data_IF_186338760026
#
_entry.id   IF_186338760026
#
_cell.length_a   1.000
_cell.length_b   1.000
_cell.length_c   1.000
_cell.angle_alpha   90.00
_cell.angle_beta   90.00
_cell.angle_gamma   90.00
#
_symmetry.space_group_name_H-M   'P 1'
#
loop_
_entity.id
_entity.type
_entity.pdbx_description
1 polymer ?
#
# COMPACT_ATOMS: atom_id res chain seq x y z
N UNK A 1 14.47 -83.78 23.75
CA UNK A 1 15.56 -83.06 22.86
C UNK A 1 14.59 -82.84 21.80
N UNK A 2 13.41 -83.38 21.49
CA UNK A 2 12.13 -83.08 20.61
C UNK A 2 11.79 -81.89 20.67
N UNK A 3 10.99 -81.70 21.91
CA UNK A 3 10.51 -80.67 22.09
C UNK A 3 10.94 -78.76 22.05
N UNK A 4 12.75 -79.25 21.81
CA UNK A 4 13.00 -77.73 21.91
C UNK A 4 13.77 -77.54 20.33
N UNK A 5 13.44 -79.11 19.80
CA UNK A 5 13.49 -79.03 18.31
C UNK A 5 12.39 -77.95 17.68
N UNK A 6 10.96 -78.46 17.75
CA UNK A 6 10.26 -78.22 17.51
C UNK A 6 9.93 -76.65 17.82
N UNK A 7 10.10 -76.27 19.07
CA UNK A 7 10.49 -74.87 19.21
C UNK A 7 10.90 -73.51 18.86
N UNK A 8 12.05 -74.33 18.33
CA UNK A 8 13.36 -73.91 17.21
C UNK A 8 12.45 -73.63 15.94
N UNK A 9 11.84 -74.65 15.57
CA UNK A 9 11.27 -74.57 13.93
C UNK A 9 9.99 -74.11 14.43
N UNK A 10 9.24 -73.70 15.29
CA UNK A 10 7.96 -73.08 15.28
C UNK A 10 8.60 -71.61 15.09
N UNK A 11 9.39 -71.24 16.03
CA UNK A 11 9.98 -69.59 16.18
C UNK A 11 10.65 -69.38 14.67
N UNK A 12 11.21 -70.51 14.00
CA UNK A 12 12.06 -70.04 12.72
C UNK A 12 10.99 -69.70 11.59
N UNK A 13 10.04 -70.32 11.69
CA UNK A 13 9.04 -70.02 10.76
C UNK A 13 8.03 -68.85 10.97
N UNK A 14 7.76 -68.58 11.96
CA UNK A 14 7.19 -67.32 12.83
C UNK A 14 7.82 -65.97 12.47
N UNK A 15 9.05 -66.17 12.06
CA UNK A 15 10.48 -65.30 11.45
C UNK A 15 10.08 -65.10 10.57
N UNK A 16 9.99 -65.92 9.33
CA UNK A 16 10.23 -66.31 7.95
C UNK A 16 8.85 -65.79 7.67
N UNK A 17 7.34 -66.03 7.89
CA UNK A 17 6.17 -65.57 7.94
C UNK A 17 6.22 -64.00 8.14
N UNK A 18 6.50 -63.42 9.23
CA UNK A 18 6.51 -62.14 9.74
C UNK A 18 7.34 -61.25 8.72
N UNK A 19 8.40 -61.93 8.71
CA UNK A 19 9.34 -61.33 7.21
C UNK A 19 8.87 -61.50 5.77
N UNK A 20 8.32 -62.45 5.54
CA UNK A 20 7.38 -62.24 3.74
C UNK A 20 6.40 -61.30 4.04
N UNK A 21 5.48 -61.35 5.02
CA UNK A 21 4.40 -60.53 5.22
C UNK A 21 4.54 -59.40 5.58
N UNK A 22 6.07 -58.44 5.96
CA UNK A 22 6.66 -57.67 5.89
C UNK A 22 7.28 -57.07 4.41
N UNK A 23 7.56 -57.94 4.06
CA UNK A 23 8.05 -57.48 2.22
C UNK A 23 6.72 -57.31 1.57
N UNK A 24 5.49 -58.01 2.00
CA UNK A 24 4.59 -58.35 0.92
C UNK A 24 3.90 -56.84 0.87
N UNK A 25 3.38 -55.97 2.29
CA UNK A 25 3.32 -55.13 2.60
C UNK A 25 3.98 -53.92 1.90
N UNK A 26 5.11 -54.31 2.02
CA UNK A 26 5.88 -53.12 2.16
C UNK A 26 5.97 -53.04 0.24
N UNK A 27 6.46 -54.20 -0.63
CA UNK A 27 5.87 -54.22 -2.06
C UNK A 27 4.66 -53.51 -2.42
N UNK A 28 3.52 -53.71 -1.74
CA UNK A 28 1.99 -53.37 -1.98
C UNK A 28 1.89 -51.68 -2.13
N UNK A 29 2.80 -51.38 -0.79
CA UNK A 29 2.91 -49.58 -0.59
C UNK A 29 3.86 -48.81 -1.16
N UNK A 30 4.90 -49.75 -1.76
CA UNK A 30 5.72 -48.75 -3.19
C UNK A 30 4.74 -48.89 -4.25
N UNK A 31 3.87 -49.77 -4.78
CA UNK A 31 3.07 -49.70 -5.59
C UNK A 31 1.67 -48.80 -5.79
N UNK A 32 1.27 -48.70 -4.47
CA UNK A 32 0.50 -47.78 -4.61
C UNK A 32 0.96 -46.07 -4.22
N UNK A 33 1.77 -46.24 -4.10
CA UNK A 33 2.83 -44.55 -3.83
C UNK A 33 3.29 -44.57 -5.53
N UNK A 34 3.73 -45.81 -6.24
CA UNK A 34 4.11 -45.27 -7.78
C UNK A 34 2.47 -45.14 -8.57
N UNK A 35 1.71 -45.95 -8.37
CA UNK A 35 -0.25 -45.19 -8.75
C UNK A 35 -0.22 -43.61 -8.39
N UNK A 36 0.15 -43.51 -7.32
CA UNK A 36 -0.43 -42.17 -6.45
C UNK A 36 0.35 -41.26 -7.45
N UNK A 37 1.77 -41.05 -7.65
CA UNK A 37 2.50 -40.58 -8.23
C UNK A 37 2.57 -40.64 -9.86
N UNK A 38 1.30 -41.20 -10.35
CA UNK A 38 1.17 -41.10 -11.90
C UNK A 38 0.24 -40.56 -12.11
N UNK A 39 -0.78 -40.58 -10.94
CA UNK A 39 -2.38 -40.07 -10.79
C UNK A 39 -2.28 -38.64 -10.93
N UNK A 40 -1.21 -38.18 -9.86
CA UNK A 40 -0.80 -36.86 -9.16
C UNK A 40 0.07 -36.18 -10.57
N UNK A 41 0.43 -36.98 -11.30
CA UNK A 41 1.08 -36.58 -12.24
C UNK A 41 0.46 -35.92 -13.66
N UNK A 42 -0.58 -36.75 -13.87
CA UNK A 42 -1.45 -36.61 -14.85
C UNK A 42 -2.54 -35.78 -14.42
N UNK A 43 -3.40 -35.10 -13.21
CA UNK A 43 -3.77 -34.17 -13.16
C UNK A 43 -3.47 -32.54 -12.78
N UNK A 44 -2.06 -32.84 -12.38
CA UNK A 44 -0.77 -31.78 -12.10
C UNK A 44 -1.06 -30.90 -13.91
N UNK A 45 -0.89 -31.85 -14.88
CA UNK A 45 -0.64 -31.81 -16.11
C UNK A 45 -2.20 -31.02 -16.74
N UNK A 46 -2.94 -32.03 -16.22
CA UNK A 46 -4.51 -31.04 -16.67
C UNK A 46 -4.98 -29.92 -16.59
N UNK A 47 -4.65 -29.65 -14.93
CA UNK A 47 -4.81 -28.46 -14.29
C UNK A 47 -4.09 -27.28 -15.03
N UNK A 48 -2.85 -27.38 -14.82
CA UNK A 48 -1.97 -26.52 -15.32
C UNK A 48 -2.26 -25.75 -16.70
N UNK A 49 -2.50 -27.37 -17.28
CA UNK A 49 -2.78 -26.47 -19.36
C UNK A 49 -3.89 -26.03 -19.23
N UNK A 50 -5.59 -26.55 -18.06
CA UNK A 50 -5.93 -25.98 -18.50
C UNK A 50 -6.22 -24.70 -17.97
N UNK A 51 -5.44 -23.81 -16.42
CA UNK A 51 -5.32 -22.84 -16.23
C UNK A 51 -4.67 -21.70 -17.14
N UNK A 52 -3.59 -22.44 -17.53
CA UNK A 52 -2.06 -21.48 -18.49
C UNK A 52 -3.63 -21.03 -19.82
N UNK A 53 -4.68 -21.66 -20.47
CA UNK A 53 -5.33 -21.63 -21.41
C UNK A 53 -6.24 -20.74 -21.28
N UNK A 54 -6.85 -20.90 -19.53
CA UNK A 54 -7.95 -19.92 -19.29
C UNK A 54 -7.05 -18.21 -18.97
N UNK A 55 -6.00 -18.62 -18.47
CA UNK A 55 -5.03 -17.08 -18.10
C UNK A 55 -4.77 -16.04 -19.34
N UNK A 56 -4.55 -17.30 -20.79
CA UNK A 56 -4.30 -16.73 -22.00
C UNK A 56 -5.61 -15.92 -22.80
N UNK A 57 -6.77 -16.44 -22.32
CA UNK A 57 -8.26 -15.59 -22.92
C UNK A 57 -8.34 -14.38 -22.05
N UNK A 58 -7.96 -14.26 -20.35
CA UNK A 58 -8.11 -13.14 -19.72
C UNK A 58 -6.98 -12.29 -19.75
N UNK A 59 -7.46 -11.26 -20.74
CA UNK A 59 -7.03 -9.99 -20.90
C UNK A 59 -5.29 -9.63 -19.43
N UNK A 60 -5.19 -10.54 -19.19
CA UNK A 60 -3.97 -10.34 -17.85
C UNK A 60 -2.76 -9.51 -18.28
N UNK A 61 -2.56 -9.33 -19.53
CA UNK A 61 -1.55 -8.09 -19.96
C UNK A 61 -1.91 -6.81 -20.19
N UNK A 62 -3.15 -6.75 -19.96
CA UNK A 62 -3.65 -5.33 -19.24
C UNK A 62 -2.95 -5.34 -17.99
N UNK A 63 -2.40 -5.85 -16.99
CA UNK A 63 -1.95 -5.89 -15.94
C UNK A 63 -0.10 -5.31 -16.16
N UNK A 64 0.59 -5.89 -17.06
CA UNK A 64 1.68 -5.63 -17.46
C UNK A 64 1.57 -4.26 -17.93
N UNK A 65 0.54 -4.03 -18.50
CA UNK A 65 0.54 -2.29 -18.99
C UNK A 65 0.05 -1.08 -17.88
N UNK A 66 -0.11 -1.93 -16.58
CA UNK A 66 -0.42 -0.99 -15.69
C UNK A 66 0.77 -0.78 -14.55
N UNK A 67 1.48 -2.23 -15.27
CA UNK A 67 3.33 -1.89 -14.56
C UNK A 67 3.98 -1.11 -15.06
N UNK A 68 3.98 -1.14 -16.74
CA UNK A 68 4.69 0.51 -17.14
C UNK A 68 4.64 1.36 -16.87
N UNK A 69 3.31 1.88 -16.65
CA UNK A 69 3.08 2.92 -15.86
C UNK A 69 3.72 3.91 -14.83
N UNK A 70 3.88 2.78 -14.22
CA UNK A 70 4.89 2.45 -12.77
C UNK A 70 6.30 3.28 -12.92
N UNK A 71 6.79 4.57 -12.64
CA UNK A 71 8.06 5.15 -12.92
C UNK A 71 9.09 4.71 -12.12
N UNK A 72 8.73 4.39 -10.73
CA UNK A 72 9.89 3.49 -9.74
C UNK A 72 10.07 2.20 -9.90
N UNK A 73 8.99 1.51 -10.56
CA UNK A 73 9.25 -0.01 -11.01
C UNK A 73 9.85 -0.30 -11.97
N UNK A 74 9.83 0.83 -13.53
CA UNK A 74 10.41 1.05 -14.32
C UNK A 74 12.35 0.97 -13.98
N UNK A 75 12.66 1.52 -13.18
CA UNK A 75 13.93 2.18 -12.70
C UNK A 75 14.57 0.86 -12.12
N UNK A 76 14.03 -0.11 -11.71
CA UNK A 76 14.52 -1.64 -11.49
C UNK A 76 15.07 -2.46 -12.26
N UNK A 77 14.52 -2.27 -13.64
CA UNK A 77 14.20 -2.89 -14.61
C UNK A 77 14.00 -4.83 -14.74
N UNK A 78 13.21 -4.91 -13.86
CA UNK A 78 12.72 -6.08 -13.57
C UNK A 78 11.62 -6.16 -14.13
N UNK A 79 11.40 -7.06 -15.52
CA UNK A 79 10.08 -7.75 -16.05
C UNK A 79 9.55 -8.49 -15.76
N UNK A 80 8.69 -7.98 -15.09
CA UNK A 80 7.56 -8.96 -14.35
C UNK A 80 6.49 -9.41 -15.00
N UNK A 81 6.25 -10.79 -15.47
CA UNK A 81 5.66 -11.15 -16.03
C UNK A 81 4.16 -11.98 -15.23
N UNK A 82 3.51 -10.78 -14.86
CA UNK A 82 2.33 -11.29 -13.92
C UNK A 82 1.18 -13.14 -13.91
N UNK A 83 1.52 -13.32 -15.36
CA UNK A 83 0.69 -14.85 -16.16
C UNK A 83 2.00 -15.75 -15.70
N UNK A 84 3.25 -15.52 -15.51
CA UNK A 84 4.21 -16.44 -15.36
C UNK A 84 4.17 -16.88 -14.13
N UNK A 85 3.90 -15.65 -13.40
CA UNK A 85 4.06 -16.09 -11.49
C UNK A 85 2.59 -16.37 -10.97
N UNK A 86 1.37 -16.03 -11.67
CA UNK A 86 0.44 -17.04 -11.53
C UNK A 86 0.20 -18.20 -11.54
N UNK A 87 0.95 -18.44 -12.87
CA UNK A 87 1.01 -19.86 -13.29
C UNK A 87 1.81 -20.31 -12.28
N UNK A 88 3.22 -20.07 -11.65
CA UNK A 88 4.23 -20.71 -11.51
C UNK A 88 3.45 -20.99 -9.48
N UNK A 89 2.92 -19.62 -8.99
CA UNK A 89 2.29 -19.94 -7.65
C UNK A 89 1.21 -21.08 -7.72
N UNK A 90 0.47 -21.30 -8.99
CA UNK A 90 -0.63 -22.47 -9.01
C UNK A 90 -0.24 -23.51 -8.84
N UNK A 91 1.48 -24.07 -9.68
CA UNK A 91 2.18 -25.34 -9.74
C UNK A 91 2.12 -25.42 -8.45
N UNK A 92 3.12 -24.21 -7.64
CA UNK A 92 3.44 -24.61 -6.52
C UNK A 92 2.18 -25.09 -5.13
N UNK A 93 0.81 -24.29 -5.20
CA UNK A 93 -0.20 -24.76 -4.53
C UNK A 93 -0.33 -25.94 -5.01
N UNK A 94 -0.65 -26.42 -5.90
CA UNK A 94 -0.78 -27.79 -6.20
C UNK A 94 -0.15 -28.83 -6.03
N UNK A 95 1.49 -28.88 -6.00
CA UNK A 95 2.34 -29.56 -5.49
C UNK A 95 2.19 -29.82 -4.26
N UNK A 96 2.17 -28.26 -3.38
CA UNK A 96 1.81 -28.48 -1.57
C UNK A 96 0.37 -29.48 -1.36
N UNK A 97 -0.58 -29.56 -2.35
CA UNK A 97 -2.05 -29.78 -2.14
C UNK A 97 -1.57 -31.30 -2.32
N UNK A 98 -0.97 -32.36 -3.47
CA UNK A 98 -0.08 -33.17 -3.21
C UNK A 98 0.52 -34.09 -2.40
N UNK A 99 1.49 -33.01 -2.15
CA UNK A 99 2.61 -33.63 -0.92
C UNK A 99 1.62 -33.86 0.01
N UNK A 100 0.14 -32.83 0.64
CA UNK A 100 -0.57 -33.45 1.67
C UNK A 100 -0.82 -34.08 1.59
N UNK A 101 -2.18 -34.79 0.61
CA UNK A 101 -3.03 -36.04 0.19
C UNK A 101 -2.14 -37.00 -0.04
N UNK A 102 -0.52 -37.03 -0.48
CA UNK A 102 0.37 -38.00 -0.11
C UNK A 102 1.07 -38.79 1.11
N UNK A 103 0.82 -37.56 2.05
CA UNK A 103 1.45 -37.45 3.09
C UNK A 103 0.46 -38.26 4.11
N UNK A 104 -0.79 -37.90 4.36
CA UNK A 104 -2.15 -38.28 4.87
C UNK A 104 -2.19 -39.92 4.31
N UNK A 105 -2.01 -40.34 2.99
CA UNK A 105 -2.07 -41.46 2.81
C UNK A 105 -1.36 -42.59 3.12
N UNK A 106 0.28 -42.43 3.75
CA UNK A 106 0.68 -42.93 3.97
C UNK A 106 1.35 -42.44 5.55
N UNK A 107 0.36 -41.69 6.02
CA UNK A 107 0.46 -41.95 7.42
C UNK A 107 1.83 -41.38 7.92
N UNK A 108 2.42 -40.09 7.19
CA UNK A 108 3.35 -38.88 7.85
C UNK A 108 2.56 -37.67 8.44
N UNK A 109 1.96 -38.08 9.36
CA UNK A 109 1.29 -36.30 9.92
C UNK A 109 2.29 -35.14 10.13
N UNK A 110 3.72 -35.10 10.18
CA UNK A 110 4.46 -34.51 10.21
C UNK A 110 4.88 -33.67 9.01
N UNK A 111 4.90 -34.36 8.47
CA UNK A 111 4.69 -33.48 6.52
C UNK A 111 3.61 -33.02 6.12
N UNK A 112 2.35 -33.19 6.54
CA UNK A 112 1.24 -33.30 6.65
C UNK A 112 1.21 -31.50 7.55
N UNK A 113 1.01 -31.29 8.48
CA UNK A 113 1.33 -30.11 9.11
C UNK A 113 2.22 -29.26 8.71
N UNK A 114 3.42 -29.67 8.52
CA UNK A 114 4.40 -28.68 7.49
C UNK A 114 3.74 -27.89 6.88
N UNK A 115 2.97 -28.58 5.89
CA UNK A 115 2.74 -28.27 4.31
C UNK A 115 1.25 -27.53 4.50
N UNK A 116 0.78 -28.22 5.62
CA UNK A 116 -0.68 -27.19 5.87
C UNK A 116 -0.28 -25.77 6.25
N UNK A 117 0.89 -25.38 7.31
CA UNK A 117 1.64 -24.32 7.62
C UNK A 117 1.80 -23.14 6.45
N UNK A 118 2.59 -23.78 5.46
CA UNK A 118 2.87 -23.27 4.40
C UNK A 118 1.96 -22.78 3.44
N UNK A 119 0.52 -24.02 3.30
CA UNK A 119 -0.38 -23.48 2.73
C UNK A 119 -1.16 -22.44 2.97
N UNK A 120 -1.21 -22.35 4.69
CA UNK A 120 -2.09 -21.24 5.75
C UNK A 120 -1.63 -19.74 5.01
N UNK A 121 0.16 -19.93 5.21
CA UNK A 121 1.07 -19.01 4.91
C UNK A 121 0.24 -18.10 3.59
N UNK A 122 0.65 -18.57 2.35
CA UNK A 122 0.44 -18.82 1.10
C UNK A 122 -0.55 -17.45 1.04
N UNK A 123 -1.59 -17.01 1.66
CA UNK A 123 -2.98 -15.94 1.31
C UNK A 123 -2.21 -14.87 1.90
N UNK A 124 -1.57 -14.79 3.23
CA UNK A 124 -0.68 -13.66 3.45
C UNK A 124 0.26 -13.06 2.19
N UNK A 125 1.33 -14.21 1.94
CA UNK A 125 1.85 -13.59 1.00
C UNK A 125 1.41 -12.78 0.22
N UNK A 126 0.40 -13.34 -0.62
CA UNK A 126 -0.26 -12.63 -1.48
C UNK A 126 -0.60 -11.41 -1.42
N UNK A 127 -1.39 -11.26 0.05
CA UNK A 127 -2.03 -10.15 0.52
C UNK A 127 -0.69 -9.30 0.45
N UNK A 128 0.43 -9.41 1.23
CA UNK A 128 1.41 -8.35 1.24
C UNK A 128 1.73 -8.16 0.27
N UNK A 129 1.88 -8.82 -0.85
CA UNK A 129 2.52 -8.27 -2.61
C UNK A 129 1.97 -7.10 -2.90
N UNK A 130 0.41 -7.91 -2.93
CA UNK A 130 -0.45 -7.12 -3.42
C UNK A 130 -1.10 -5.52 -2.33
N UNK A 131 -0.47 -5.35 -1.27
CA UNK A 131 -0.11 -4.25 -0.18
C UNK A 131 0.89 -3.35 -0.82
N UNK A 132 1.79 -4.28 -1.27
CA UNK A 132 3.02 -3.42 -1.47
C UNK A 132 3.29 -2.77 -2.91
N UNK A 133 2.32 -3.53 -4.12
CA UNK A 133 2.43 -3.00 -5.50
C UNK A 133 1.20 -2.03 -5.24
N UNK A 134 -0.18 -1.73 -4.49
CA UNK A 134 -0.80 -0.83 -4.31
C UNK A 134 -0.27 0.20 -3.62
N UNK A 135 0.22 0.25 -2.62
CA UNK A 135 1.58 1.18 -2.44
C UNK A 135 2.18 1.99 -3.68
N UNK A 136 2.84 1.14 -4.37
CA UNK A 136 3.79 1.45 -5.06
C UNK A 136 2.86 2.64 -6.38
N UNK A 137 1.96 1.96 -7.00
CA UNK A 137 0.73 2.54 -7.46
C UNK A 137 0.18 3.80 -7.13
N UNK A 138 -0.19 3.76 -5.98
CA UNK A 138 -0.61 5.14 -4.79
C UNK A 138 0.50 5.93 -4.99
N UNK A 139 2.05 5.73 -4.04
CA UNK A 139 2.88 6.73 -4.61
C UNK A 139 3.19 7.35 -5.86
N UNK A 140 2.93 6.69 -6.60
CA UNK A 140 3.15 7.38 -8.07
C UNK A 140 2.01 8.37 -8.58
N UNK A 141 0.57 7.97 -8.47
CA UNK A 141 -0.77 8.98 -7.88
C UNK A 141 -0.69 10.05 -7.66
N UNK A 142 0.14 9.91 -6.12
CA UNK A 142 0.65 10.93 -5.13
C UNK A 142 1.37 12.02 -5.64
N UNK A 143 2.71 11.24 -6.47
CA UNK A 143 3.62 12.10 -6.66
C UNK A 143 3.24 12.90 -8.12
N UNK A 144 2.37 12.45 -9.07
CA UNK A 144 1.93 12.87 -9.98
C UNK A 144 1.09 14.54 -9.44
N UNK A 145 -0.05 14.11 -8.30
CA UNK A 145 -0.96 15.06 -7.92
C UNK A 145 0.73 16.49 -7.32
N UNK A 146 1.09 16.39 -6.59
CA UNK A 146 1.81 17.05 -5.60
C UNK A 146 3.08 17.61 -6.58
N UNK A 147 3.31 16.91 -7.57
CA UNK A 147 4.32 17.85 -9.03
C UNK A 147 3.23 18.94 -9.50
N UNK A 148 2.16 18.48 -9.71
CA UNK A 148 0.66 19.45 -10.21
C UNK A 148 0.96 21.03 -9.36
N UNK A 149 -0.13 20.33 -8.03
CA UNK A 149 0.04 21.42 -7.25
C UNK A 149 0.89 22.47 -6.57
N UNK A 150 2.38 21.61 -6.46
CA UNK A 150 3.45 22.65 -6.12
C UNK A 150 3.85 22.97 -7.14
N UNK A 151 4.02 22.32 -8.38
CA UNK A 151 4.51 23.31 -9.66
C UNK A 151 3.90 25.24 -9.85
N UNK A 152 2.72 25.25 -9.10
CA UNK A 152 1.54 26.33 -9.27
C UNK A 152 2.38 27.50 -8.56
N UNK A 153 3.29 27.23 -7.09
CA UNK A 153 3.31 28.04 -6.37
C UNK A 153 4.84 28.39 -6.64
N UNK A 154 5.97 27.37 -7.54
CA UNK A 154 7.29 27.91 -7.29
C UNK A 154 7.99 27.23 -8.29
N UNK A 155 9.64 27.34 -7.92
CA UNK A 155 10.96 26.87 -8.59
C UNK A 155 10.80 25.30 -8.48
N UNK A 156 11.29 25.06 -9.57
CA UNK A 156 11.06 23.27 -10.09
C UNK A 156 12.22 22.47 -8.98
N UNK A 157 12.75 22.81 -8.08
CA UNK A 157 13.97 22.10 -7.26
C UNK A 157 13.44 21.96 -6.06
N UNK A 158 12.69 22.99 -5.71
CA UNK A 158 12.12 23.03 -3.71
C UNK A 158 10.78 21.52 -4.20
N UNK A 159 9.95 21.79 -5.17
CA UNK A 159 9.13 20.82 -5.43
C UNK A 159 9.61 19.65 -5.66
N UNK A 160 10.63 19.27 -6.21
CA UNK A 160 11.38 18.05 -6.17
C UNK A 160 11.73 17.57 -4.76
N UNK A 161 12.10 17.91 -4.41
CA UNK A 161 12.76 17.63 -3.21
C UNK A 161 11.31 17.36 -2.17
N UNK A 162 10.62 17.82 -1.74
CA UNK A 162 9.03 17.68 -0.69
C UNK A 162 8.04 16.31 -1.51
N UNK A 163 8.08 16.31 -2.95
CA UNK A 163 7.30 15.39 -4.09
C UNK A 163 8.26 14.19 -3.04
N UNK A 164 9.63 13.99 -3.56
CA UNK A 164 10.49 13.16 -3.14
C UNK A 164 10.60 12.41 -1.81
N UNK A 165 10.55 13.23 -0.92
CA UNK A 165 10.27 12.62 0.83
C UNK A 165 9.06 12.36 1.09
N UNK A 166 8.03 12.93 0.42
CA UNK A 166 6.54 12.62 1.03
C UNK A 166 6.58 11.43 -0.02
N UNK A 167 6.89 10.84 -1.17
CA UNK A 167 6.72 9.48 -1.66
C UNK A 167 7.39 8.41 -1.28
N UNK A 168 8.65 8.64 -0.72
CA UNK A 168 9.47 8.15 -0.18
C UNK A 168 8.60 7.34 1.32
N UNK A 169 8.76 8.61 1.70
CA UNK A 169 7.18 7.98 3.30
C UNK A 169 5.88 6.75 2.40
N UNK A 170 5.18 7.00 1.55
CA UNK A 170 4.17 6.51 1.07
C UNK A 170 4.78 5.30 0.91
N UNK A 171 6.08 4.87 0.27
CA UNK A 171 6.67 3.63 -0.09
C UNK A 171 7.01 3.21 1.25
N UNK A 172 7.73 4.08 2.14
CA UNK A 172 8.08 3.13 3.14
C UNK A 172 7.14 2.61 4.14
N UNK A 173 6.17 3.28 4.10
CA UNK A 173 4.75 2.82 4.49
C UNK A 173 4.44 1.90 4.78
N UNK A 174 4.01 1.84 3.10
CA UNK A 174 3.48 0.64 1.87
C UNK A 174 4.52 -1.12 2.47
N UNK A 175 5.58 -0.47 2.26
CA UNK A 175 6.49 -1.58 2.04
C UNK A 175 6.23 -2.03 3.47
N UNK A 176 6.43 -1.54 4.78
CA UNK A 176 6.50 -1.68 6.15
C UNK A 176 4.95 -2.57 6.52
N UNK A 177 4.03 -2.17 5.92
CA UNK A 177 2.37 -2.64 6.27
C UNK A 177 2.70 -4.11 5.73
N UNK A 178 3.27 -4.32 3.99
CA UNK A 178 3.27 -5.32 3.32
C UNK A 178 4.33 -6.08 4.13
N UNK A 179 5.35 -5.70 4.60
CA UNK A 179 5.90 -7.02 5.62
C UNK A 179 5.28 -7.31 6.95
N UNK A 180 4.50 -6.70 7.72
CA UNK A 180 3.82 -7.12 8.51
C UNK A 180 2.60 -7.78 7.89
N UNK A 181 2.06 -7.62 7.15
CA UNK A 181 1.08 -8.65 6.52
C UNK A 181 1.73 -9.77 5.99
N UNK A 182 2.99 -10.12 5.70
CA UNK A 182 3.79 -11.71 5.51
C UNK A 182 4.35 -12.07 7.02
N UNK A 183 3.59 -11.46 7.83
CA UNK A 183 4.15 -11.77 9.16
C UNK A 183 5.88 -11.82 9.65
N UNK A 184 5.98 -10.76 9.40
CA UNK A 184 7.22 -10.30 9.69
C UNK A 184 7.32 -9.34 10.31
N UNK A 185 7.66 -9.70 11.75
CA UNK A 185 7.73 -8.53 12.81
C UNK A 185 8.67 -7.27 12.52
N UNK A 186 7.77 -5.80 12.17
CA UNK A 186 8.34 -4.85 11.86
C UNK A 186 8.13 -4.01 12.62
N UNK A 187 7.50 -4.04 14.39
CA UNK A 187 7.58 -2.89 15.00
C UNK A 187 8.41 -2.28 15.47
N UNK A 188 9.70 -3.10 16.28
CA UNK A 188 10.69 -2.19 16.48
C UNK A 188 10.98 -1.04 15.19
N UNK A 189 10.42 -0.94 13.69
CA UNK A 189 10.75 -0.01 12.82
C UNK A 189 9.78 0.74 12.55
N UNK A 190 8.68 0.43 12.99
CA UNK A 190 7.25 0.91 12.90
C UNK A 190 7.46 1.62 13.85
N UNK A 191 7.67 1.42 15.41
CA UNK A 191 7.39 2.61 16.68
C UNK A 191 8.21 3.42 16.33
N UNK A 192 9.62 3.47 16.56
CA UNK A 192 10.72 4.33 15.39
C UNK A 192 9.92 5.32 14.87
N UNK A 193 9.48 4.94 13.28
CA UNK A 193 9.45 5.75 12.46
C UNK A 193 8.41 6.50 13.00
N UNK A 194 7.30 5.66 13.33
CA UNK A 194 5.93 6.73 14.31
C UNK A 194 6.08 7.85 14.79
N UNK A 195 7.20 7.60 15.88
CA UNK A 195 7.87 9.00 16.67
C UNK A 195 8.55 9.78 15.63
N UNK A 196 9.41 9.32 14.62
CA UNK A 196 10.02 10.59 13.84
C UNK A 196 8.80 11.32 12.93
N UNK A 197 8.28 10.56 12.22
CA UNK A 197 7.00 11.20 11.67
C UNK A 197 6.18 12.31 12.96
N UNK A 198 5.72 11.45 13.69
CA UNK A 198 5.24 12.25 14.50
C UNK A 198 5.58 13.48 15.00
N UNK A 199 7.06 13.58 15.63
CA UNK A 199 8.16 14.96 15.60
C UNK A 199 8.16 15.86 14.32
N UNK A 200 8.35 14.84 13.12
CA UNK A 200 8.34 15.95 12.06
C UNK A 200 6.87 16.94 11.69
N UNK A 201 6.06 15.98 11.98
CA UNK A 201 4.16 16.66 11.62
C UNK A 201 3.93 17.17 12.82
N UNK A 202 4.24 17.26 14.03
CA UNK A 202 3.78 18.39 14.91
C UNK A 202 5.00 19.59 14.92
N UNK A 203 6.19 20.01 14.49
CA UNK A 203 7.04 20.40 14.47
C UNK A 203 6.68 21.80 12.68
N UNK A 204 6.12 20.55 11.80
CA UNK A 204 5.39 21.42 10.52
C UNK A 204 4.12 21.93 10.71
N UNK A 205 3.14 21.37 11.78
CA UNK A 205 1.81 22.06 11.70
C UNK A 205 2.56 23.12 13.14
N UNK A 206 2.99 23.05 13.79
CA UNK A 206 3.42 24.59 14.79
C UNK A 206 4.15 25.59 14.08
N UNK A 207 5.27 25.14 13.05
CA UNK A 207 5.56 26.01 11.85
C UNK A 207 4.32 26.60 11.29
N UNK A 208 3.65 25.92 10.56
CA UNK A 208 2.20 26.73 9.92
C UNK A 208 1.24 26.99 10.81
N UNK A 209 0.75 26.52 11.56
CA UNK A 209 -0.03 26.74 13.03
C UNK A 209 0.52 28.50 13.25
N UNK A 210 1.70 28.60 13.68
CA UNK A 210 1.79 29.84 14.01
C UNK A 210 2.54 30.97 12.94
N UNK A 211 2.82 30.47 12.14
CA UNK A 211 3.28 31.41 10.81
C UNK A 211 2.23 31.67 9.92
N UNK A 212 1.22 30.92 10.29
CA UNK A 212 -0.17 31.62 9.08
C UNK A 212 -1.10 31.96 9.72
N UNK A 213 -0.74 32.65 11.37
CA UNK A 213 -1.76 33.08 11.83
C UNK A 213 -2.49 34.68 11.51
N UNK A 214 -1.53 35.57 11.17
CA UNK A 214 -1.92 36.77 10.66
C UNK A 214 -2.15 36.75 9.15
N UNK A 215 -2.21 35.89 8.39
CA UNK A 215 -2.79 35.50 7.02
C UNK A 215 -4.08 35.00 7.31
N UNK A 216 -5.00 33.92 8.15
CA UNK A 216 -5.56 33.34 8.55
C UNK A 216 -6.82 34.66 9.51
N UNK A 217 -6.01 35.59 9.99
CA UNK A 217 -6.93 36.37 10.87
C UNK A 217 -7.33 37.38 9.72
N UNK A 218 -6.20 37.86 8.90
CA UNK A 218 -6.75 38.92 7.85
C UNK A 218 -7.63 38.52 6.35
N UNK A 219 -7.56 36.63 6.42
CA UNK A 219 -9.11 36.22 5.76
C UNK A 219 -10.40 36.48 6.41
N UNK A 220 -10.20 36.47 7.73
CA UNK A 220 -11.57 36.52 8.36
C UNK A 220 -11.71 37.67 8.32
N UNK A 221 -10.80 38.60 8.73
CA UNK A 221 -11.15 40.44 8.71
C UNK A 221 -12.32 40.37 7.14
N UNK A 222 -11.90 39.76 6.08
CA UNK A 222 -11.88 40.15 4.70
C UNK A 222 -13.34 39.56 4.88
N UNK A 223 -14.02 38.12 5.44
CA UNK A 223 -15.09 37.24 4.94
C UNK A 223 -16.21 38.84 5.90
N UNK A 224 -15.66 39.02 7.35
CA UNK A 224 -16.47 39.12 8.01
C UNK A 224 -16.95 41.23 7.67
N UNK A 225 -15.90 41.80 7.00
CA UNK A 225 -15.71 43.33 6.20
C UNK A 225 -17.11 43.51 5.52
N UNK A 226 -17.04 42.57 4.24
CA UNK A 226 -18.29 42.01 3.28
C UNK A 226 -19.23 41.85 3.93
N UNK A 227 -19.44 41.85 5.02
CA UNK A 227 -20.92 41.29 5.54
C UNK A 227 -21.30 42.23 5.75
N UNK A 228 -20.41 43.50 6.40
CA UNK A 228 -20.61 44.90 6.96
C UNK A 228 -20.56 46.07 5.96
N UNK A 229 -19.74 46.14 5.00
CA UNK A 229 -19.51 47.19 3.77
C UNK A 229 -19.30 46.83 1.95
N UNK A 230 -19.92 47.86 1.45
CA UNK A 230 -20.53 46.83 0.06
C UNK A 230 -19.76 47.49 -0.66
N UNK A 231 -19.23 46.77 -1.92
CA UNK A 231 -18.51 47.95 -3.16
C UNK A 231 -19.45 48.86 -3.67
N UNK A 232 -18.88 50.05 -3.51
CA UNK A 232 -19.77 51.01 -4.02
C UNK A 232 -19.97 52.29 -2.67
N UNK A 233 -19.87 50.88 -1.87
CA UNK A 233 -20.50 52.35 -0.44
C UNK A 233 -19.04 53.75 -0.80
N UNK A 234 -19.41 54.75 0.05
CA UNK A 234 -18.14 55.64 0.29
C UNK A 234 -18.01 55.59 1.84
N UNK A 235 -16.84 55.63 1.95
CA UNK A 235 -16.20 55.36 3.36
C UNK A 235 -15.06 56.71 3.55
N UNK A 236 -14.80 56.83 5.14
CA UNK A 236 -14.42 58.43 4.87
C UNK A 236 -13.16 57.49 6.51
N UNK A 237 -12.08 57.70 6.45
CA UNK A 237 -11.15 56.94 7.39
C UNK A 237 -10.53 57.68 7.94
N UNK A 238 -10.69 58.62 9.20
CA UNK A 238 -10.67 60.32 9.86
C UNK A 238 -8.88 59.82 9.82
N UNK A 239 -8.49 58.88 10.62
CA UNK A 239 -7.15 58.23 10.84
C UNK A 239 -5.68 58.69 9.86
N UNK A 240 -6.10 58.36 8.65
CA UNK A 240 -5.34 58.70 7.44
C UNK A 240 -5.68 59.89 6.10
N UNK A 241 -6.20 60.60 6.95
CA UNK A 241 -7.63 61.25 5.75
C UNK A 241 -7.85 60.45 4.73
N UNK A 242 -8.03 59.74 4.57
CA UNK A 242 -8.78 58.88 3.03
C UNK A 242 -10.04 59.05 3.06
N UNK A 243 -10.59 59.40 1.96
CA UNK A 243 -11.92 59.37 1.88
C UNK A 243 -12.04 58.97 0.07
N UNK A 244 -13.26 58.02 0.06
CA UNK A 244 -13.07 57.56 -1.17
C UNK A 244 -14.34 56.68 -1.26
N UNK A 245 -14.62 55.95 -2.48
CA UNK A 245 -15.68 54.70 -3.12
C UNK A 245 -15.15 53.63 -2.72
N UNK A 246 -15.37 52.32 -2.72
CA UNK A 246 -14.81 50.97 -2.28
C UNK A 246 -14.93 50.70 -3.66
N UNK A 247 -13.89 50.25 -3.98
CA UNK A 247 -14.21 49.22 -5.93
C UNK A 247 -13.86 48.00 -5.75
N UNK A 248 -13.11 47.45 -5.04
CA UNK A 248 -13.57 46.05 -4.13
C UNK A 248 -12.64 45.85 -3.22
N UNK A 249 -13.51 44.44 -2.52
CA UNK A 249 -12.52 43.95 -1.36
C UNK A 249 -11.61 42.80 -1.55
N UNK A 250 -10.43 42.69 -1.43
CA UNK A 250 -9.85 41.40 -1.49
C UNK A 250 -9.49 41.10 -0.15
N UNK A 251 -8.74 39.69 -0.43
CA UNK A 251 -8.61 38.87 1.03
C UNK A 251 -7.48 39.73 1.89
N UNK A 252 -7.06 40.35 1.05
CA UNK A 252 -6.07 41.07 2.20
C UNK A 252 -5.97 42.94 2.12
N UNK A 253 -6.55 43.37 0.84
CA UNK A 253 -6.52 44.85 1.06
C UNK A 253 -8.14 45.17 0.69
N UNK A 254 -8.68 46.73 0.49
CA UNK A 254 -9.80 46.94 0.26
C UNK A 254 -8.87 48.05 -0.52
N UNK A 255 -9.74 47.90 -2.43
CA UNK A 255 -9.18 49.10 -3.09
C UNK A 255 -10.41 49.99 -3.09
N UNK A 256 -9.89 51.74 -2.43
CA UNK A 256 -10.54 52.82 -2.22
C UNK A 256 -10.53 53.95 -3.40
N UNK A 257 -11.19 53.92 -4.70
CA UNK A 257 -11.11 54.92 -5.48
C UNK A 257 -11.26 56.55 -4.59
N UNK A 258 -9.86 57.76 -4.57
CA UNK A 258 -10.60 58.45 -3.92
C UNK A 258 -9.75 59.42 -5.01
N UNK A 259 -10.21 61.20 -4.79
CA UNK A 259 -10.04 61.59 -5.31
C UNK A 259 -8.28 62.32 -6.24
N UNK A 260 -7.56 61.48 -5.56
CA UNK A 260 -6.60 61.63 -5.75
C UNK A 260 -5.92 60.20 -6.42
N UNK A 261 -6.31 59.18 -6.72
CA UNK A 261 -6.17 58.13 -7.40
C UNK A 261 -6.54 56.75 -6.62
N UNK A 262 -6.21 55.74 -6.88
CA UNK A 262 -6.65 54.32 -6.70
C UNK A 262 -6.19 53.87 -5.19
N UNK A 263 -6.17 53.94 -4.12
CA UNK A 263 -5.88 53.63 -2.55
C UNK A 263 -5.38 52.07 -2.33
N UNK A 264 -4.77 51.30 -2.37
CA UNK A 264 -4.69 49.88 -1.93
C UNK A 264 -4.62 49.74 -0.31
N UNK A 265 -5.86 49.79 0.76
CA UNK A 265 -5.79 49.60 2.09
C UNK A 265 -6.08 48.57 2.92
N UNK A 266 -4.98 48.07 3.44
CA UNK A 266 -4.50 46.88 4.11
C UNK A 266 -6.14 46.53 4.74
N UNK A 267 -6.61 45.12 4.76
CA UNK A 267 -7.57 44.75 5.42
C UNK A 267 -7.79 44.99 7.04
N UNK A 268 -6.60 44.88 7.52
CA UNK A 268 -5.93 45.00 8.92
C UNK A 268 -6.43 45.80 9.26
N UNK A 269 -6.00 46.98 8.51
CA UNK A 269 -6.10 48.61 9.01
C UNK A 269 -7.46 49.23 9.06
N UNK A 270 -8.00 48.90 7.51
CA UNK A 270 -9.61 48.90 7.84
C UNK A 270 -10.47 48.13 8.88
N UNK A 271 -10.43 47.58 9.49
CA UNK A 271 -11.26 47.02 10.51
C UNK A 271 -10.87 47.26 11.85
N UNK A 272 -9.68 48.23 11.58
CA UNK A 272 -9.09 48.12 13.26
C UNK A 272 -9.49 49.88 13.55
N UNK A 273 -9.06 50.55 12.55
CA UNK A 273 -9.73 51.83 12.77
C UNK A 273 -10.93 52.49 12.60
N UNK A 274 -11.56 53.73 12.98
CA UNK A 274 -13.12 53.92 13.24
C UNK A 274 -12.93 54.35 11.50
N UNK A 275 -14.24 53.84 11.08
CA UNK A 275 -14.61 53.85 9.32
C UNK A 275 -16.07 54.63 9.25
N UNK A 276 -16.06 56.01 9.15
CA UNK A 276 -17.35 56.20 8.90
C UNK A 276 -18.07 55.62 7.37
N UNK A 277 -19.06 55.28 6.98
CA UNK A 277 -20.03 55.05 5.90
C UNK A 277 -20.74 56.24 5.54
N UNK A 278 -20.34 57.04 4.54
CA UNK A 278 -21.22 58.50 3.82
C UNK A 278 -22.34 57.59 3.27
N UNK A 279 -24.05 57.65 3.41
CA UNK A 279 -24.73 57.81 2.99
C UNK A 279 -25.00 59.00 2.37
N UNK A 280 -25.12 58.73 1.14
CA UNK A 280 -25.89 59.42 0.31
C UNK A 280 -27.41 59.76 0.66
#
# INVERSE_FOLDING_TARGET
>A
MNDLYNEYFENSSIVLDTWFGNIKTMVWELLLLLVYIIVCWLIFKLIVNAASRFLRLTKIEKLNDLYEKIDVLKKINVKIDFQKIIIALLKFVLLLIFVVLGADLFNFPGVTRLVNDVIAYLPRLVSAIAIILFGFYLANKIKIWLQKLLGIIGSSSGTNIVTNVVVFGFILFFVLMGLNQAGIDTSLITNNISIILGVIFASVALAFGLGSKDIVREILYSYYLRKSVQVGDKVKIDADNVEGTIVSIDNINVKILSNTGMILYPIKKFVTLKIEIIND
#
